data_IF_877697093964
#
_entry.id   IF_877697093964
#
_cell.length_a   1.000
_cell.length_b   1.000
_cell.length_c   1.000
_cell.angle_alpha   90.00
_cell.angle_beta   90.00
_cell.angle_gamma   90.00
#
_symmetry.space_group_name_H-M   'P 1'
#
loop_
_entity.id
_entity.type
_entity.pdbx_description
1 polymer ?
#
# COMPACT_ATOMS: atom_id res chain seq x y z
N UNK A 1 -2.27 -1.73 29.68
CA UNK A 1 -1.73 -2.36 28.18
C UNK A 1 -0.66 -1.60 27.56
N UNK A 2 0.76 -1.99 27.97
CA UNK A 2 1.83 -1.37 27.21
C UNK A 2 1.69 -1.63 25.54
N UNK A 3 1.48 -0.25 25.02
CA UNK A 3 2.25 0.12 23.88
C UNK A 3 3.73 -0.06 23.36
N UNK A 4 3.72 -1.51 22.48
CA UNK A 4 5.18 -1.95 22.22
C UNK A 4 5.26 -0.68 20.74
N UNK A 5 6.32 -0.37 21.28
CA UNK A 5 6.82 0.92 20.01
C UNK A 5 8.02 0.67 19.70
N UNK A 6 8.73 -0.77 19.88
CA UNK A 6 10.20 -0.87 19.43
C UNK A 6 9.64 -1.37 17.99
N UNK A 7 8.64 -1.97 17.56
CA UNK A 7 8.13 -3.17 16.96
C UNK A 7 6.52 -1.99 16.09
N UNK A 8 6.90 -2.18 14.44
CA UNK A 8 5.59 -1.29 14.04
C UNK A 8 5.92 -1.92 12.76
N UNK A 9 4.88 -2.29 12.02
CA UNK A 9 4.90 -2.72 10.93
C UNK A 9 4.15 -1.06 10.21
N UNK A 10 4.51 -1.51 8.39
CA UNK A 10 3.55 -0.21 7.91
C UNK A 10 2.77 -1.18 6.49
N UNK A 11 1.80 -0.30 6.72
CA UNK A 11 1.00 -1.10 5.00
C UNK A 11 0.95 0.19 4.36
N UNK A 12 1.60 0.27 3.16
CA UNK A 12 1.40 1.03 2.17
C UNK A 12 -0.17 1.20 1.11
N UNK A 13 -0.42 2.64 0.62
CA UNK A 13 -1.61 2.57 -0.10
C UNK A 13 -1.07 1.88 -1.84
N UNK A 14 -2.04 1.06 -2.10
CA UNK A 14 -1.82 0.46 -3.54
C UNK A 14 -1.68 1.31 -4.30
N UNK A 15 -0.59 1.72 -4.90
CA UNK A 15 -0.45 2.76 -6.46
C UNK A 15 -1.13 1.83 -7.63
N UNK A 16 -0.78 3.13 -8.97
CA UNK A 16 -1.33 2.26 -10.07
C UNK A 16 -0.72 1.24 -10.63
N UNK A 17 1.08 1.43 -10.77
CA UNK A 17 1.93 0.39 -11.41
C UNK A 17 1.95 -0.57 -10.51
N UNK A 18 1.32 -0.86 -8.94
CA UNK A 18 1.62 -2.01 -8.30
C UNK A 18 2.06 -3.17 -8.91
N UNK A 19 2.61 -4.13 -8.87
CA UNK A 19 2.74 -5.63 -9.11
C UNK A 19 2.82 -6.78 -8.30
N UNK A 20 3.58 -6.44 -6.91
CA UNK A 20 3.61 -7.28 -5.95
C UNK A 20 2.90 -6.92 -4.55
N UNK A 21 2.20 -7.85 -3.76
CA UNK A 21 1.84 -8.15 -2.71
C UNK A 21 2.82 -7.01 -1.66
N UNK A 22 4.08 -7.43 -1.86
CA UNK A 22 5.35 -7.25 -0.81
C UNK A 22 5.44 -5.88 -0.90
N UNK A 23 5.28 -4.80 -1.78
CA UNK A 23 5.01 -3.56 -1.97
C UNK A 23 3.61 -2.95 -1.05
N UNK A 24 2.94 -3.64 -0.88
CA UNK A 24 1.86 -3.34 0.21
C UNK A 24 2.17 -3.30 1.74
N UNK A 25 2.58 -4.34 1.65
CA UNK A 25 3.50 -5.05 3.74
C UNK A 25 4.47 -4.74 3.48
N UNK A 26 5.36 -4.29 4.43
CA UNK A 26 6.81 -4.11 4.29
C UNK A 26 7.02 -5.13 4.98
N UNK A 27 7.20 -6.33 5.29
CA UNK A 27 7.80 -7.22 6.21
C UNK A 27 9.20 -6.85 6.93
N UNK A 28 9.11 -5.65 6.96
CA UNK A 28 10.42 -4.84 7.82
C UNK A 28 9.87 -4.25 9.64
N UNK A 29 10.44 -4.77 10.53
CA UNK A 29 10.08 -4.52 11.72
C UNK A 29 10.55 -3.05 12.08
N UNK A 30 9.99 -1.92 12.12
CA UNK A 30 10.49 -0.45 12.36
C UNK A 30 10.41 -0.19 13.76
N UNK A 31 10.81 0.81 14.09
CA UNK A 31 11.18 1.12 15.28
C UNK A 31 10.39 2.75 15.24
N UNK A 32 10.03 3.53 15.96
CA UNK A 32 9.87 4.88 16.36
C UNK A 32 10.89 5.62 15.25
N UNK A 33 12.58 5.49 15.69
CA UNK A 33 13.48 6.40 14.72
C UNK A 33 13.48 5.88 13.09
N UNK A 34 13.13 4.94 13.28
CA UNK A 34 13.19 4.53 11.46
C UNK A 34 11.97 5.04 10.83
N UNK A 35 10.85 4.99 11.38
CA UNK A 35 10.20 6.04 10.94
C UNK A 35 10.65 7.37 10.35
N UNK A 36 10.98 8.35 12.01
CA UNK A 36 11.14 9.48 11.74
C UNK A 36 12.58 10.16 10.84
N UNK A 37 12.83 9.01 10.51
CA UNK A 37 14.42 8.93 9.28
C UNK A 37 13.39 9.12 8.14
N UNK A 38 12.35 8.30 7.84
CA UNK A 38 12.02 7.52 6.72
C UNK A 38 10.90 8.85 5.96
N UNK A 39 10.43 9.10 7.07
CA UNK A 39 9.65 10.54 6.66
C UNK A 39 10.31 11.75 6.83
N UNK A 40 11.43 12.03 7.08
CA UNK A 40 12.38 13.13 6.68
C UNK A 40 13.27 12.91 5.72
N UNK A 41 13.05 11.76 4.87
CA UNK A 41 13.60 11.34 3.72
C UNK A 41 12.52 11.79 2.51
N UNK A 42 11.65 12.12 2.91
CA UNK A 42 10.28 12.31 2.17
C UNK A 42 9.80 11.39 1.58
N UNK A 43 9.33 10.48 2.60
CA UNK A 43 8.21 9.53 2.29
C UNK A 43 7.02 9.85 2.45
N UNK A 44 6.68 10.25 2.35
CA UNK A 44 5.30 10.81 2.39
C UNK A 44 3.94 10.00 2.67
N UNK A 45 3.34 10.59 3.83
CA UNK A 45 2.57 9.83 4.63
C UNK A 45 0.96 9.41 4.02
N UNK A 46 1.12 10.80 2.97
CA UNK A 46 -0.06 9.50 1.85
C UNK A 46 0.22 8.52 1.32
N UNK A 47 1.12 8.46 0.95
CA UNK A 47 1.57 6.84 0.47
C UNK A 47 1.14 5.81 1.73
N UNK A 48 0.68 6.15 3.13
CA UNK A 48 0.59 5.29 4.16
C UNK A 48 -1.03 4.98 4.23
N UNK A 49 -1.16 3.91 4.48
CA UNK A 49 -2.68 3.22 5.03
C UNK A 49 -3.07 3.38 6.53
N UNK A 50 -1.68 2.59 6.84
CA UNK A 50 -1.84 3.23 8.48
C UNK A 50 -0.20 2.36 8.99
N UNK A 51 -0.09 2.38 10.20
CA UNK A 51 0.59 2.19 10.96
C UNK A 51 0.31 1.49 11.99
N UNK A 52 0.96 0.29 12.29
CA UNK A 52 0.13 -0.90 13.34
C UNK A 52 1.44 -1.34 14.62
N UNK A 53 1.46 -1.52 15.81
CA UNK A 53 2.13 -2.32 16.63
C UNK A 53 1.21 -3.98 16.63
N UNK A 54 0.96 -4.15 15.92
CA UNK A 54 0.65 -6.14 15.71
C UNK A 54 0.43 -6.08 14.13
N UNK A 55 1.65 -6.77 13.82
CA UNK A 55 1.56 -7.70 12.44
C UNK A 55 0.51 -8.38 12.34
N UNK A 56 -0.28 -8.84 13.08
CA UNK A 56 -1.74 -9.77 12.67
C UNK A 56 -2.84 -8.62 12.08
N UNK A 57 -3.03 -7.76 12.27
CA UNK A 57 -3.63 -6.60 12.15
C UNK A 57 -3.41 -5.73 10.97
N UNK A 58 -2.00 -5.70 10.50
CA UNK A 58 -1.35 -5.21 9.72
C UNK A 58 -1.39 -6.03 8.14
N UNK A 59 -1.20 -6.71 8.77
CA UNK A 59 -1.30 -8.37 7.57
C UNK A 59 -3.08 -8.24 7.01
N UNK A 60 -3.50 -8.26 7.90
CA UNK A 60 -5.18 -8.17 7.35
C UNK A 60 -5.77 -7.21 6.99
N UNK A 61 -5.14 -5.90 7.48
CA UNK A 61 -5.72 -4.50 5.98
C UNK A 61 -4.82 -4.63 5.03
N UNK A 62 -3.55 -5.32 4.53
CA UNK A 62 -2.78 -5.08 3.52
C UNK A 62 -3.19 -6.34 2.94
N UNK A 63 -3.78 -7.19 2.89
CA UNK A 63 -4.47 -8.35 2.42
C UNK A 63 -5.82 -8.05 1.37
N UNK A 64 -6.52 -7.07 2.51
CA UNK A 64 -7.39 -6.09 1.94
C UNK A 64 -7.36 -5.11 0.94
N UNK A 65 -6.47 -4.46 1.40
CA UNK A 65 -5.94 -3.43 0.40
C UNK A 65 -5.48 -4.42 -1.05
N UNK A 66 -4.82 -5.19 -0.68
CA UNK A 66 -4.93 -6.35 -2.18
C UNK A 66 -6.01 -7.15 -2.87
N UNK A 67 -6.74 -7.45 -2.02
CA UNK A 67 -7.64 -8.22 -2.73
C UNK A 67 -8.47 -6.55 -3.81
N UNK A 68 -8.89 -6.12 -2.75
CA UNK A 68 -9.46 -4.57 -3.49
C UNK A 68 -8.87 -4.01 -4.61
N UNK A 69 -7.05 -3.61 -4.35
CA UNK A 69 -6.83 -3.31 -6.19
C UNK A 69 -6.76 -4.20 -7.07
N UNK A 70 -7.01 -5.89 -6.82
CA UNK A 70 -7.06 -6.64 -8.00
C UNK A 70 -8.32 -6.77 -8.46
N UNK A 71 -9.33 -6.60 -7.28
CA UNK A 71 -10.37 -6.41 -7.96
C UNK A 71 -10.65 -5.65 -8.84
N UNK A 72 -10.36 -4.33 -8.19
CA UNK A 72 -10.26 -2.96 -9.22
C UNK A 72 -9.64 -3.25 -10.81
N UNK A 73 -8.50 -3.67 -10.96
CA UNK A 73 -7.86 -3.67 -12.07
C UNK A 73 -8.62 -4.80 -12.95
N UNK A 74 -8.89 -5.67 -12.01
CA UNK A 74 -10.15 -6.57 -13.05
C UNK A 74 -11.46 -6.53 -13.43
N UNK A 75 -11.93 -5.37 -12.72
CA UNK A 75 -12.95 -4.94 -13.32
C UNK A 75 -12.92 -3.19 -13.97
N UNK A 76 -11.82 -3.24 -14.22
CA UNK A 76 -11.73 -2.03 -15.39
C UNK A 76 -11.85 -2.83 -16.48
N UNK A 77 -13.09 -2.84 -17.20
CA UNK A 77 -13.56 -3.02 -18.96
C UNK A 77 -12.06 -2.77 -19.56
N UNK A 78 -11.58 -3.62 -20.09
CA UNK A 78 -10.66 -3.17 -20.76
C UNK A 78 -11.56 -2.37 -22.37
N UNK A 79 -11.38 -1.38 -22.17
CA UNK A 79 -12.79 -0.44 -23.19
C UNK A 79 -11.98 0.46 -24.04
N UNK A 80 -10.84 0.28 -24.48
CA UNK A 80 -9.60 0.88 -24.80
C UNK A 80 -9.33 0.58 -26.05
N UNK A 81 -10.12 -0.13 -27.11
CA UNK A 81 -9.98 -0.19 -28.67
C UNK A 81 -11.35 0.02 -28.87
N UNK A 82 -11.51 1.35 -29.20
CA UNK A 82 -12.25 1.88 -30.49
C UNK A 82 -11.74 3.71 -30.48
N UNK A 83 -10.56 3.44 -32.06
CA UNK A 83 -9.63 4.63 -32.02
C UNK A 83 -10.76 5.21 -31.99
N UNK A 84 -10.13 6.82 -31.58
CA UNK A 84 -10.11 8.28 -32.56
C UNK A 84 -9.53 7.59 -33.64
N UNK A 85 -9.83 8.05 -34.57
CA UNK A 85 -9.70 8.53 -36.02
C UNK A 85 -10.30 7.69 -37.09
N UNK A 86 -11.34 8.38 -38.13
CA UNK A 86 -11.89 7.98 -38.67
C UNK A 86 -13.27 8.95 -39.11
N UNK A 87 -13.50 10.44 -38.75
CA UNK A 87 -13.65 11.46 -40.04
C UNK A 87 -13.04 11.74 -40.67
N UNK A 88 -12.77 11.19 -41.96
CA UNK A 88 -12.30 11.87 -43.39
C UNK A 88 -13.14 10.93 -44.22
#
# INVERSE_FOLDING_TARGET
>A
MKVNTERLYLVKKPYPELLDFREIFVDAEFNLRDLEELFSRGFGSESLFGIYTNRETALKDAEMLWRDFVRQKKCIPINTEKNAFGNL
#
